data_IF_610788730316
#
_entry.id   IF_610788730316
#
_cell.length_a   1.000
_cell.length_b   1.000
_cell.length_c   1.000
_cell.angle_alpha   90.00
_cell.angle_beta   90.00
_cell.angle_gamma   90.00
#
_symmetry.space_group_name_H-M   'P 1'
#
loop_
_entity.id
_entity.type
_entity.pdbx_description
1 polymer ?
#
# COMPACT_ATOMS: atom_id res chain seq x y z
N UNK A 1 16.51 -24.71 -9.12
CA UNK A 1 16.65 -23.13 -8.28
C UNK A 1 17.69 -23.13 -7.12
N UNK A 2 19.04 -23.05 -7.01
CA UNK A 2 19.61 -22.83 -5.93
C UNK A 2 18.86 -22.07 -4.74
N UNK A 3 18.51 -22.61 -3.58
CA UNK A 3 17.95 -21.59 -2.50
C UNK A 3 18.91 -20.87 -2.08
N UNK A 4 19.84 -21.20 -1.35
CA UNK A 4 21.05 -21.22 -0.94
C UNK A 4 21.32 -19.99 -1.42
N UNK A 5 21.90 -19.85 -2.63
CA UNK A 5 22.45 -18.40 -3.41
C UNK A 5 21.42 -17.79 -3.82
N UNK A 6 19.69 -17.85 -3.73
CA UNK A 6 19.38 -16.99 -4.34
C UNK A 6 18.86 -15.98 -2.33
N UNK A 7 18.87 -17.30 -1.60
CA UNK A 7 18.79 -16.07 -0.28
C UNK A 7 19.50 -15.66 -0.09
N UNK A 8 21.16 -15.72 -0.29
CA UNK A 8 21.92 -14.88 -0.11
C UNK A 8 21.87 -13.97 -0.83
N UNK A 9 21.24 -13.89 -1.87
CA UNK A 9 21.48 -12.36 -3.03
C UNK A 9 20.30 -11.60 -2.53
N UNK A 10 19.18 -12.53 -1.93
CA UNK A 10 17.89 -11.70 -1.53
C UNK A 10 18.67 -10.92 -0.07
N UNK A 11 19.36 -11.33 0.87
CA UNK A 11 19.87 -11.07 1.78
C UNK A 11 20.87 -9.50 1.56
N UNK A 12 21.38 -9.79 0.54
CA UNK A 12 22.58 -8.58 0.13
C UNK A 12 21.38 -7.57 -0.52
N UNK A 13 20.28 -7.80 -0.98
CA UNK A 13 19.58 -6.60 -1.72
C UNK A 13 19.10 -5.98 -0.68
N UNK A 14 17.85 -6.78 0.23
CA UNK A 14 17.15 -6.40 1.38
C UNK A 14 17.49 -5.86 2.44
N UNK A 15 18.74 -6.49 2.82
CA UNK A 15 19.54 -6.13 4.20
C UNK A 15 18.70 -7.14 5.22
N UNK A 16 18.55 -8.16 4.81
CA UNK A 16 18.05 -9.24 5.66
C UNK A 16 19.00 -10.22 6.59
N UNK A 17 19.17 -11.09 7.39
CA UNK A 17 19.91 -11.99 7.96
C UNK A 17 19.39 -13.18 8.43
N UNK A 18 20.43 -14.04 8.10
CA UNK A 18 19.45 -15.64 8.94
C UNK A 18 19.07 -15.34 10.04
N UNK A 19 19.78 -14.92 11.14
CA UNK A 19 19.07 -14.49 12.86
C UNK A 19 17.69 -13.88 12.62
N UNK A 20 17.05 -13.27 11.73
CA UNK A 20 15.57 -13.03 11.64
C UNK A 20 14.91 -14.59 11.57
N UNK A 21 15.41 -15.49 11.42
CA UNK A 21 14.61 -16.76 11.84
C UNK A 21 15.48 -17.73 12.54
N UNK A 22 16.35 -16.89 13.69
CA UNK A 22 17.06 -17.80 14.15
C UNK A 22 17.81 -18.87 13.90
N UNK A 23 18.64 -18.62 12.59
CA UNK A 23 19.56 -19.62 11.76
C UNK A 23 21.14 -18.44 11.84
N UNK A 24 22.15 -19.28 11.88
CA UNK A 24 23.27 -18.55 11.79
C UNK A 24 23.98 -18.29 10.19
N UNK A 25 24.10 -19.33 9.75
CA UNK A 25 23.95 -19.07 8.46
C UNK A 25 23.28 -19.42 7.25
N UNK A 26 23.44 -19.23 5.75
CA UNK A 26 22.77 -19.41 4.54
C UNK A 26 22.59 -21.46 4.31
N UNK A 27 21.70 -22.23 4.86
CA UNK A 27 21.58 -23.21 4.52
C UNK A 27 20.28 -23.80 4.70
N UNK A 28 20.24 -25.35 4.87
CA UNK A 28 19.12 -26.02 4.77
C UNK A 28 18.10 -25.71 5.80
N UNK A 29 18.60 -25.65 7.47
CA UNK A 29 18.10 -25.28 8.44
C UNK A 29 17.07 -23.55 8.19
N UNK A 30 17.80 -22.61 7.47
CA UNK A 30 17.46 -21.62 7.20
C UNK A 30 15.78 -21.89 6.35
N UNK A 31 16.74 -22.36 5.54
CA UNK A 31 15.46 -22.93 4.53
C UNK A 31 14.45 -23.31 4.92
N UNK A 32 14.39 -24.18 5.93
CA UNK A 32 13.26 -25.15 6.16
C UNK A 32 12.57 -24.10 7.64
N UNK A 33 13.50 -22.54 8.08
CA UNK A 33 12.41 -22.18 8.55
C UNK A 33 11.64 -20.75 8.25
N UNK A 34 12.52 -20.91 6.63
CA UNK A 34 11.60 -19.57 6.06
C UNK A 34 10.63 -20.44 5.51
N UNK A 35 10.34 -21.61 5.10
CA UNK A 35 8.99 -22.53 4.97
C UNK A 35 8.52 -22.89 5.71
N UNK A 36 8.68 -22.99 7.31
CA UNK A 36 7.86 -22.88 8.25
C UNK A 36 7.05 -21.66 8.17
N UNK A 37 8.12 -20.46 8.52
CA UNK A 37 7.57 -19.29 8.34
C UNK A 37 6.33 -18.23 7.28
N UNK A 38 6.73 -18.87 6.20
CA UNK A 38 5.96 -19.36 5.23
C UNK A 38 4.66 -19.67 4.90
N UNK A 39 4.51 -20.65 5.40
CA UNK A 39 3.18 -21.76 5.71
C UNK A 39 2.42 -21.11 6.73
N UNK A 40 2.93 -20.69 8.04
CA UNK A 40 1.91 -19.39 9.20
C UNK A 40 1.54 -18.57 8.56
N UNK A 41 1.73 -18.03 7.43
CA UNK A 41 1.46 -16.84 6.96
C UNK A 41 0.78 -16.58 5.37
N UNK A 42 0.42 -18.22 5.58
CA UNK A 42 -0.16 -18.62 3.97
C UNK A 42 0.41 -17.90 2.91
N UNK A 43 1.47 -18.35 2.74
CA UNK A 43 2.34 -17.77 1.53
C UNK A 43 3.00 -18.94 0.56
N UNK A 44 2.83 -18.93 -0.25
CA UNK A 44 3.89 -20.16 -1.08
C UNK A 44 5.55 -20.63 -0.04
N UNK A 45 5.00 -22.30 0.31
CA UNK A 45 6.20 -22.68 0.95
C UNK A 45 6.87 -22.70 0.12
N UNK A 46 7.99 -22.07 -0.41
CA UNK A 46 9.05 -22.54 -1.30
C UNK A 46 10.68 -22.13 -0.77
N UNK A 47 10.64 -22.10 0.69
CA UNK A 47 11.96 -21.71 1.04
C UNK A 47 12.78 -20.48 0.62
N UNK A 48 12.13 -19.69 -0.37
CA UNK A 48 12.75 -18.13 -0.36
C UNK A 48 12.13 -16.86 -0.09
N UNK A 49 13.11 -16.42 0.38
CA UNK A 49 13.11 -14.93 0.89
C UNK A 49 13.02 -13.96 -0.20
N UNK A 50 11.30 -13.91 -0.79
CA UNK A 50 11.15 -13.30 -1.81
C UNK A 50 10.60 -12.00 -1.05
N UNK A 51 10.17 -11.00 -2.29
CA UNK A 51 9.35 -9.47 -2.03
C UNK A 51 8.54 -9.81 -0.88
N UNK A 52 8.00 -10.79 -1.28
CA UNK A 52 6.51 -10.63 -0.33
C UNK A 52 6.69 -11.40 1.29
N UNK A 53 7.66 -12.90 1.49
CA UNK A 53 8.36 -13.06 2.66
C UNK A 53 8.73 -12.00 3.41
N UNK A 54 9.90 -11.29 2.48
CA UNK A 54 10.55 -10.67 3.33
C UNK A 54 9.79 -8.95 3.73
N UNK A 55 8.38 -8.55 3.39
CA UNK A 55 7.68 -7.59 3.86
C UNK A 55 6.90 -8.28 4.96
N UNK A 56 6.68 -9.58 5.02
CA UNK A 56 6.12 -10.33 6.20
C UNK A 56 7.15 -10.47 7.42
N UNK A 57 8.28 -10.85 7.14
CA UNK A 57 8.95 -11.26 8.19
C UNK A 57 9.61 -9.74 8.82
N UNK A 58 9.42 -8.78 7.86
CA UNK A 58 10.10 -7.36 8.29
C UNK A 58 9.02 -6.54 9.08
N UNK A 59 7.47 -7.39 8.94
CA UNK A 59 6.04 -6.43 9.87
C UNK A 59 6.43 -7.42 11.28
N UNK A 60 6.44 -8.48 11.10
CA UNK A 60 7.13 -9.03 12.20
C UNK A 60 7.84 -8.56 13.32
N UNK A 61 8.72 -7.96 12.87
CA UNK A 61 10.19 -7.83 13.60
C UNK A 61 10.06 -6.16 14.04
N UNK A 62 9.13 -5.68 13.18
CA UNK A 62 8.47 -4.42 13.16
C UNK A 62 7.88 -4.18 14.72
N UNK A 63 6.50 -5.41 14.74
CA UNK A 63 5.46 -5.11 15.92
C UNK A 63 6.21 -5.51 17.41
N UNK A 64 7.30 -6.40 16.96
CA UNK A 64 8.16 -6.43 18.52
C UNK A 64 9.12 -5.41 19.10
N UNK A 65 9.47 -4.32 18.11
CA UNK A 65 10.25 -3.00 18.55
C UNK A 65 9.05 -1.83 19.31
N UNK A 66 10.11 -1.67 20.39
CA UNK A 66 9.29 -0.79 21.47
C UNK A 66 8.94 0.93 20.84
N UNK A 67 9.91 0.73 19.84
CA UNK A 67 9.95 2.11 19.55
C UNK A 67 9.32 3.06 18.76
N UNK A 68 7.89 2.36 18.26
CA UNK A 68 7.46 3.49 17.52
C UNK A 68 6.07 4.22 18.02
N UNK A 69 6.66 5.72 17.85
CA UNK A 69 5.51 6.93 18.35
C UNK A 69 4.66 7.18 17.17
N UNK A 70 3.07 7.59 17.71
CA UNK A 70 2.23 7.83 17.00
C UNK A 70 2.70 9.34 16.45
N UNK A 71 2.93 9.67 15.26
CA UNK A 71 3.03 11.48 15.11
C UNK A 71 2.41 11.83 15.44
N UNK A 72 2.30 13.04 16.22
CA UNK A 72 1.03 14.09 16.73
C UNK A 72 0.34 14.77 15.21
N UNK A 73 -0.90 15.25 14.98
CA UNK A 73 -1.69 15.66 14.39
C UNK A 73 -0.96 16.80 14.34
N UNK A 74 -0.52 17.83 12.70
CA UNK A 74 -0.29 19.05 12.33
C UNK A 74 -2.09 19.87 12.78
N UNK A 75 -1.58 21.02 14.18
CA UNK A 75 -3.00 22.04 14.33
C UNK A 75 -2.82 22.74 13.34
N UNK A 76 -3.92 23.13 13.02
CA UNK A 76 -4.25 24.45 12.13
C UNK A 76 -3.17 25.26 10.29
N UNK A 77 -3.16 24.11 9.83
CA UNK A 77 -2.60 24.80 8.37
C UNK A 77 -2.82 23.72 7.33
N UNK A 78 -3.20 24.98 6.03
CA UNK A 78 -3.46 24.56 4.97
C UNK A 78 -2.70 23.45 4.74
N UNK A 79 -3.16 22.59 4.12
CA UNK A 79 -2.62 21.29 3.51
C UNK A 79 -2.61 21.16 1.62
N UNK A 80 -1.85 20.70 1.16
CA UNK A 80 -1.46 20.59 0.14
C UNK A 80 -0.92 19.38 -0.50
N UNK A 81 -1.21 18.61 -1.76
CA UNK A 81 -0.54 17.82 -2.44
C UNK A 81 0.47 18.21 -3.23
N UNK A 82 1.28 17.67 -4.01
CA UNK A 82 2.20 17.98 -5.64
C UNK A 82 1.96 17.26 -6.77
N UNK A 83 1.98 18.35 -7.78
CA UNK A 83 1.35 17.90 -8.63
C UNK A 83 1.83 18.45 -9.74
N UNK A 84 3.19 18.04 -10.62
CA UNK A 84 3.67 18.64 -11.47
C UNK A 84 4.38 19.99 -10.47
N UNK A 85 5.66 19.55 -9.68
CA UNK A 85 5.40 20.68 -9.04
C UNK A 85 4.60 22.12 -8.44
N UNK A 86 3.58 22.34 -8.60
CA UNK A 86 2.09 22.29 -7.77
C UNK A 86 1.27 22.40 -6.72
N UNK A 87 1.86 23.50 -5.72
CA UNK A 87 0.78 23.04 -4.41
C UNK A 87 -1.02 23.21 -4.44
N UNK A 88 -1.46 22.48 -4.49
CA UNK A 88 -2.98 22.03 -3.94
C UNK A 88 -3.43 21.66 -3.44
N UNK A 89 -4.83 22.24 -2.87
CA UNK A 89 -4.96 22.38 -1.46
C UNK A 89 -5.92 21.03 -1.67
N UNK A 90 -5.71 20.49 -0.11
CA UNK A 90 -6.24 19.09 0.01
C UNK A 90 -7.23 19.64 1.68
N UNK A 91 -8.54 19.75 1.60
CA UNK A 91 -9.02 19.33 2.65
C UNK A 91 -8.85 18.22 4.00
N UNK A 92 -7.81 18.41 4.10
CA UNK A 92 -7.38 17.26 5.37
C UNK A 92 -5.83 18.07 5.99
N UNK A 93 -6.32 17.96 7.19
CA UNK A 93 -5.45 18.59 8.11
C UNK A 93 -4.08 17.81 8.55
N UNK A 94 -3.93 16.67 8.13
CA UNK A 94 -2.66 15.96 8.61
C UNK A 94 -2.10 15.80 7.24
N UNK A 95 -1.13 16.02 6.25
CA UNK A 95 -0.33 15.84 5.68
C UNK A 95 1.39 16.04 5.14
N UNK A 96 2.09 15.13 5.47
CA UNK A 96 3.35 15.54 5.43
C UNK A 96 3.81 15.05 3.71
N UNK A 97 4.29 16.29 3.26
CA UNK A 97 5.37 16.17 2.03
C UNK A 97 6.63 15.79 1.77
N UNK A 98 7.11 14.71 0.90
CA UNK A 98 7.92 14.30 0.71
C UNK A 98 9.49 15.11 0.49
N UNK A 99 9.42 16.41 1.19
CA UNK A 99 10.60 17.49 1.32
C UNK A 99 9.95 18.14 2.88
N UNK A 100 9.63 17.94 3.49
CA UNK A 100 9.34 18.79 5.28
C UNK A 100 10.42 17.04 5.68
N UNK A 101 10.80 17.99 6.73
CA UNK A 101 11.30 17.08 7.46
C UNK A 101 10.99 15.50 8.41
N UNK A 102 9.56 15.97 8.86
CA UNK A 102 8.73 14.49 9.11
C UNK A 102 8.27 13.55 7.72
N UNK A 103 8.54 14.17 6.59
CA UNK A 103 8.16 13.57 5.62
C UNK A 103 9.19 12.38 5.22
N UNK A 104 8.59 11.18 3.80
CA UNK A 104 9.01 10.01 3.55
C UNK A 104 9.76 10.78 1.84
N UNK A 105 10.74 10.46 1.74
CA UNK A 105 11.00 11.10 0.26
C UNK A 105 11.77 9.76 -0.36
N UNK A 106 10.78 9.28 -1.46
CA UNK A 106 11.65 8.26 -2.15
C UNK A 106 12.68 8.90 -3.47
N UNK A 107 13.90 7.90 -3.45
CA UNK A 107 14.79 8.88 -4.64
C UNK A 107 15.21 7.89 -5.35
N UNK A 108 14.27 6.52 -5.29
CA UNK A 108 14.38 5.60 -6.65
C UNK A 108 13.25 4.78 -6.88
N UNK A 109 13.23 3.89 -7.92
CA UNK A 109 12.16 3.06 -7.88
C UNK A 109 11.15 3.92 -8.53
N UNK A 110 11.33 5.16 -9.32
CA UNK A 110 10.34 5.53 -10.10
C UNK A 110 11.14 6.12 -11.21
N UNK A 111 10.45 7.03 -12.22
CA UNK A 111 10.56 7.45 -13.46
C UNK A 111 10.11 9.08 -12.89
N UNK A 112 11.47 9.91 -13.40
CA UNK A 112 10.70 11.21 -13.07
C UNK A 112 10.37 11.49 -14.62
N UNK A 113 9.42 12.60 -14.49
CA UNK A 113 8.63 13.28 -15.55
C UNK A 113 9.09 14.55 -15.87
N UNK A 114 9.60 15.08 -17.03
CA UNK A 114 9.87 16.54 -17.51
C UNK A 114 8.97 16.98 -17.73
N UNK A 115 7.83 16.82 -18.15
CA UNK A 115 6.46 17.14 -18.71
C UNK A 115 5.01 16.68 -18.24
N UNK A 116 3.99 17.43 -17.54
CA UNK A 116 3.16 17.14 -17.08
C UNK A 116 2.47 15.76 -17.61
N UNK A 117 2.05 14.81 -17.03
CA UNK A 117 1.58 13.20 -17.60
C UNK A 117 0.11 14.01 -17.31
N UNK A 118 -0.78 12.95 -17.54
CA UNK A 118 -2.12 13.00 -17.37
C UNK A 118 -2.62 11.68 -17.38
N UNK A 119 -2.73 11.06 -16.23
CA UNK A 119 -3.11 9.74 -15.40
C UNK A 119 -4.47 10.12 -15.38
N UNK A 120 -5.08 8.56 -15.79
CA UNK A 120 -6.44 8.56 -16.06
C UNK A 120 -6.93 7.77 -15.08
N UNK A 121 -6.18 6.99 -14.08
CA UNK A 121 -7.09 6.12 -12.49
C UNK A 121 -6.04 6.70 -11.84
N UNK A 122 -7.15 6.10 -10.27
CA UNK A 122 -6.15 6.34 -8.90
C UNK A 122 -6.14 5.02 -8.63
N UNK A 123 -5.52 4.33 -8.13
CA UNK A 123 -5.29 2.99 -7.63
C UNK A 123 -4.83 2.77 -5.75
N UNK A 124 -6.05 2.21 -5.65
CA UNK A 124 -5.91 1.80 -4.00
C UNK A 124 -5.38 0.81 -4.00
N UNK A 125 -4.08 0.89 -3.06
CA UNK A 125 -3.22 -0.77 -2.14
C UNK A 125 -3.56 -0.88 -0.90
N UNK A 126 -3.85 -1.51 -0.26
CA UNK A 126 -2.61 -2.00 1.38
C UNK A 126 -1.83 -2.44 0.84
N UNK A 127 -1.27 -1.85 2.26
CA UNK A 127 0.95 -1.92 1.97
C UNK A 127 1.05 -3.13 2.59
N UNK A 128 0.17 -4.15 3.66
CA UNK A 128 0.34 -5.14 4.24
C UNK A 128 1.65 -4.61 5.04
N UNK A 129 1.59 -3.77 5.70
CA UNK A 129 2.32 -3.14 6.77
C UNK A 129 2.27 -2.43 7.74
N UNK A 130 2.67 -2.38 9.21
CA UNK A 130 2.07 -1.86 10.11
C UNK A 130 1.61 -0.54 10.14
N UNK A 131 2.76 0.63 9.44
CA UNK A 131 2.33 1.84 9.29
C UNK A 131 3.23 2.58 7.98
N UNK A 132 2.59 3.45 7.64
CA UNK A 132 3.31 3.99 6.48
C UNK A 132 4.50 4.10 6.42
N UNK A 133 5.17 4.67 8.01
CA UNK A 133 6.41 4.33 7.41
C UNK A 133 7.48 2.85 7.63
N UNK A 134 7.10 1.76 7.73
CA UNK A 134 6.95 0.72 7.45
C UNK A 134 7.18 0.26 5.87
N UNK A 135 6.19 1.01 5.53
CA UNK A 135 5.67 0.73 3.93
C UNK A 135 6.54 1.63 3.57
N UNK A 136 7.02 2.48 3.53
CA UNK A 136 8.25 3.54 2.85
C UNK A 136 9.33 3.02 2.77
N UNK A 137 9.93 2.22 3.99
CA UNK A 137 11.51 1.83 4.21
C UNK A 137 11.49 0.61 3.15
N UNK A 138 9.90 -0.20 3.11
CA UNK A 138 10.09 -1.52 2.31
C UNK A 138 9.94 -1.63 0.90
N UNK A 139 9.16 -0.55 0.43
CA UNK A 139 9.41 0.61 -0.76
C UNK A 139 10.75 0.56 -1.35
N UNK A 140 11.61 1.30 -0.58
CA UNK A 140 12.55 1.61 -0.65
C UNK A 140 13.57 0.51 -0.91
N UNK A 141 13.96 -0.69 -0.04
CA UNK A 141 14.19 -1.35 0.06
C UNK A 141 14.05 -2.18 -1.42
N UNK A 142 12.87 -2.55 -1.96
CA UNK A 142 12.48 -3.04 -3.03
C UNK A 142 12.73 -2.26 -4.37
N UNK A 143 13.30 -0.80 -4.19
CA UNK A 143 13.24 -0.15 -5.23
C UNK A 143 11.98 0.04 -6.27
N UNK A 144 10.83 -0.22 -5.54
CA UNK A 144 9.62 0.44 -6.00
C UNK A 144 9.16 1.80 -5.10
N UNK A 145 8.19 2.22 -6.03
CA UNK A 145 7.31 3.52 -5.31
C UNK A 145 5.67 3.66 -5.31
N UNK A 146 5.16 4.46 -4.50
CA UNK A 146 3.65 4.56 -4.37
C UNK A 146 4.08 6.48 -4.63
N UNK A 147 3.00 6.74 -4.92
CA UNK A 147 2.76 8.56 -4.95
C UNK A 147 2.52 8.56 -2.96
N UNK A 148 1.31 8.37 -2.65
CA UNK A 148 1.30 8.64 -1.21
C UNK A 148 0.59 7.52 -0.37
N UNK A 149 1.05 7.36 0.61
CA UNK A 149 0.53 6.30 1.43
C UNK A 149 -0.39 7.12 3.09
N UNK A 150 -1.65 6.62 3.44
CA UNK A 150 -2.19 6.88 4.42
C UNK A 150 -1.73 5.76 6.29
N UNK A 151 -1.77 6.77 6.92
CA UNK A 151 -1.39 5.61 8.24
C UNK A 151 -2.40 5.46 8.96
N UNK A 152 -2.11 4.72 9.96
CA UNK A 152 -3.59 4.54 10.95
C UNK A 152 -4.08 5.78 11.38
N UNK A 153 -3.60 6.73 11.71
CA UNK A 153 -4.22 8.14 12.19
C UNK A 153 -4.98 8.63 11.12
N UNK A 154 -4.77 8.44 9.90
CA UNK A 154 -5.43 9.28 8.82
C UNK A 154 -3.91 10.24 8.02
N UNK A 155 -2.84 10.20 8.70
CA UNK A 155 -2.10 10.98 8.22
C UNK A 155 -1.54 10.40 7.27
N UNK A 156 -1.89 11.19 5.65
CA UNK A 156 -1.36 11.48 4.16
C UNK A 156 0.11 11.66 4.33
N UNK A 157 0.78 10.77 3.95
CA UNK A 157 2.42 10.75 3.61
C UNK A 157 2.04 11.20 1.71
N UNK A 158 2.72 12.18 1.64
CA UNK A 158 3.38 12.13 -0.54
C UNK A 158 4.59 11.59 -0.34
N UNK A 159 5.27 10.51 -0.67
CA UNK A 159 6.08 10.11 -1.38
C UNK A 159 7.38 11.12 -2.15
N UNK A 160 6.36 11.36 -3.73
CA UNK A 160 7.10 12.09 -4.57
C UNK A 160 6.12 12.42 -4.98
N UNK A 161 6.43 13.93 -6.29
CA UNK A 161 5.33 14.30 -7.05
C UNK A 161 4.59 13.39 -7.49
N UNK A 162 2.95 13.84 -7.94
CA UNK A 162 2.32 12.67 -8.40
C UNK A 162 2.54 12.73 -10.15
N UNK A 163 3.13 14.28 -10.88
CA UNK A 163 3.70 14.12 -12.04
C UNK A 163 4.67 13.05 -12.37
N UNK A 164 5.69 12.09 -11.25
CA UNK A 164 6.19 11.38 -11.67
C UNK A 164 5.50 9.75 -12.06
N UNK A 165 6.36 8.53 -12.64
CA UNK A 165 5.90 7.75 -12.42
C UNK A 165 6.06 6.65 -11.51
N UNK A 166 4.95 6.70 -10.42
CA UNK A 166 5.54 5.16 -9.36
C UNK A 166 5.45 3.76 -10.07
N UNK A 167 6.11 3.04 -9.97
CA UNK A 167 6.12 1.34 -9.78
C UNK A 167 5.38 1.24 -8.96
N UNK A 168 4.06 0.99 -8.96
CA UNK A 168 2.96 -0.17 -7.80
C UNK A 168 2.00 -0.76 -8.86
N UNK A 169 1.59 -0.56 -9.66
CA UNK A 169 0.50 -1.01 -10.65
C UNK A 169 0.73 -2.52 -11.54
N UNK A 170 1.96 -2.92 -11.45
CA UNK A 170 2.93 -4.53 -12.00
C UNK A 170 3.00 -4.42 -13.19
N UNK A 171 2.66 -3.22 -14.39
CA UNK A 171 2.91 -2.84 -15.49
C UNK A 171 3.38 -1.94 -15.85
N UNK A 172 4.64 -1.61 -16.82
CA UNK A 172 4.61 0.21 -17.62
C UNK A 172 3.68 0.66 -17.92
N UNK A 173 2.62 0.22 -18.44
CA UNK A 173 1.03 0.93 -19.24
C UNK A 173 0.49 1.37 -17.87
N UNK A 174 0.07 0.72 -16.79
CA UNK A 174 -0.76 1.06 -15.72
C UNK A 174 0.07 2.19 -14.66
N UNK A 175 1.66 1.97 -14.86
CA UNK A 175 2.21 2.66 -14.02
C UNK A 175 2.18 3.72 -14.64
N UNK A 176 2.67 4.09 -15.65
CA UNK A 176 2.33 5.26 -16.81
C UNK A 176 0.63 6.29 -16.25
N UNK A 177 -0.12 5.11 -16.36
CA UNK A 177 -1.34 6.08 -16.44
C UNK A 177 -2.28 6.25 -15.25
N UNK A 178 -1.19 5.78 -14.17
CA UNK A 178 -2.03 6.27 -13.00
C UNK A 178 -1.61 6.80 -11.58
N UNK A 179 -2.09 7.15 -10.36
CA UNK A 179 -1.77 7.35 -9.59
C UNK A 179 -1.65 6.51 -8.55
N UNK A 180 -1.70 6.39 -7.40
CA UNK A 180 -1.34 5.26 -6.90
C UNK A 180 -1.35 5.62 -4.71
N UNK A 181 -2.16 4.73 -3.84
CA UNK A 181 -1.86 4.73 -2.95
C UNK A 181 -1.62 3.46 -1.88
N UNK A 182 -0.95 3.64 -1.03
CA UNK A 182 -0.89 2.35 0.05
C UNK A 182 -1.34 3.11 1.08
N UNK A 183 -2.14 1.90 1.57
CA UNK A 183 -3.05 2.52 2.96
C UNK A 183 -2.65 1.28 3.86
N UNK A 184 -2.09 2.03 4.83
CA UNK A 184 -1.62 0.87 6.09
C UNK A 184 -2.63 0.08 6.61
N UNK A 185 -2.32 -1.15 6.18
CA UNK A 185 -3.08 -2.17 6.82
C UNK A 185 -2.42 -3.36 6.87
N UNK A 186 -1.68 -3.94 8.38
CA UNK A 186 -0.79 -5.39 8.33
C UNK A 186 -1.80 -6.64 7.44
N UNK A 187 -2.73 -6.43 7.74
CA UNK A 187 -3.62 -7.21 7.26
C UNK A 187 -4.44 -8.58 8.28
N UNK A 188 -3.41 -9.13 9.01
CA UNK A 188 -3.09 -10.34 9.63
C UNK A 188 -4.33 -9.88 10.91
N UNK A 189 -4.98 -10.68 11.56
CA UNK A 189 -6.03 -10.04 12.86
C UNK A 189 -4.19 -9.98 14.00
N UNK A 190 -3.54 -11.32 13.97
CA UNK A 190 -2.48 -11.23 15.09
C UNK A 190 -1.97 -9.97 15.43
N UNK A 191 -1.64 -8.86 14.31
CA UNK A 191 -1.47 -7.88 14.48
C UNK A 191 -2.33 -6.79 15.30
N UNK A 192 -3.78 -7.25 15.85
CA UNK A 192 -4.36 -6.38 16.73
C UNK A 192 -3.99 -5.70 17.67
N UNK A 193 -3.28 -6.55 19.04
CA UNK A 193 -2.45 -5.99 19.77
C UNK A 193 -1.39 -4.98 20.05
N UNK A 194 -1.10 -4.93 18.55
CA UNK A 194 -0.17 -4.33 18.29
C UNK A 194 -0.59 -2.71 17.88
N UNK A 195 -1.99 -2.74 17.18
CA UNK A 195 -2.26 -1.83 17.11
C UNK A 195 -2.84 -0.53 18.09
N UNK A 196 -3.96 -1.53 19.50
CA UNK A 196 -4.08 -1.36 21.07
C UNK A 196 -2.82 -0.96 21.49
N UNK A 197 -1.79 -2.09 21.61
CA UNK A 197 -0.61 -1.64 22.56
C UNK A 197 -0.03 0.44 22.42
N UNK A 198 0.01 0.02 20.36
CA UNK A 198 0.34 1.78 19.90
C UNK A 198 -0.58 3.05 20.19
N UNK A 199 -1.56 2.64 20.65
CA UNK A 199 -2.52 3.76 21.08
C UNK A 199 -3.80 4.06 20.04
N UNK A 200 -3.76 3.14 18.74
CA UNK A 200 -4.45 3.52 17.30
C UNK A 200 -6.06 2.79 17.45
N UNK A 201 -6.45 1.82 18.69
CA UNK A 201 -7.41 0.80 19.26
C UNK A 201 -7.87 -0.36 18.03
N UNK A 202 -8.77 -0.86 18.27
CA UNK A 202 -9.30 -1.77 17.67
C UNK A 202 -9.61 -1.52 16.13
N UNK A 203 -8.82 -2.19 15.80
CA UNK A 203 -9.40 -2.18 14.12
C UNK A 203 -10.32 -3.12 13.83
N UNK A 204 -11.38 -2.80 12.87
CA UNK A 204 -12.63 -3.84 11.96
C UNK A 204 -11.76 -5.14 11.79
N UNK A 205 -12.89 -5.87 11.97
CA UNK A 205 -12.57 -7.14 11.17
C UNK A 205 -13.62 -7.48 9.61
N UNK A 206 -12.95 -7.88 8.70
CA UNK A 206 -13.65 -8.15 7.93
C UNK A 206 -13.47 -9.86 7.36
N UNK A 207 -14.68 -10.10 7.26
CA UNK A 207 -14.92 -12.02 7.69
C UNK A 207 -15.57 -12.26 5.77
N UNK A 208 -16.10 -11.61 5.38
CA UNK A 208 -16.95 -11.67 3.98
C UNK A 208 -17.18 -11.08 2.91
N UNK A 209 -15.63 -10.63 2.91
CA UNK A 209 -14.55 -10.12 1.44
C UNK A 209 -14.66 -11.15 0.61
N UNK A 210 -14.75 -11.05 -0.50
CA UNK A 210 -15.23 -11.89 -2.12
C UNK A 210 -14.26 -10.99 -3.09
N UNK A 211 -12.85 -11.40 -3.48
CA UNK A 211 -12.24 -11.28 -4.72
C UNK A 211 -11.97 -12.13 -5.67
N UNK A 212 -13.03 -12.05 -6.64
CA UNK A 212 -11.98 -12.65 -8.07
C UNK A 212 -13.14 -14.13 -8.10
N UNK A 213 -14.37 -13.76 -6.86
CA UNK A 213 -15.11 -15.14 -6.52
C UNK A 213 -14.54 -16.10 -5.79
N UNK A 214 -13.52 -15.92 -5.17
CA UNK A 214 -12.87 -16.33 -4.23
C UNK A 214 -12.96 -15.74 -2.76
N UNK A 215 -13.92 -16.28 -1.85
CA UNK A 215 -13.63 -15.78 -0.30
C UNK A 215 -12.39 -15.52 0.09
N UNK A 216 -12.00 -13.97 0.68
CA UNK A 216 -10.58 -13.78 1.18
C UNK A 216 -10.51 -14.41 3.02
N UNK A 217 -9.60 -14.67 2.96
CA UNK A 217 -9.63 -15.20 4.78
C UNK A 217 -9.74 -13.67 5.43
N UNK A 218 -10.23 -14.09 6.75
CA UNK A 218 -10.26 -13.13 7.84
C UNK A 218 -9.09 -11.93 7.91
N UNK A 219 -9.62 -11.31 7.44
CA UNK A 219 -8.45 -9.58 8.09
C UNK A 219 -8.98 -8.89 8.63
N UNK A 220 -7.68 -7.78 8.90
CA UNK A 220 -7.84 -6.09 9.45
C UNK A 220 -8.68 -5.43 8.36
N UNK A 221 -9.18 -4.58 8.38
CA UNK A 221 -10.16 -3.58 7.82
C UNK A 221 -9.39 -2.17 7.61
N UNK A 222 -9.94 -0.74 7.62
CA UNK A 222 -9.33 0.48 7.52
C UNK A 222 -9.85 1.09 8.79
N UNK A 223 -9.40 1.95 9.47
CA UNK A 223 -10.02 2.90 10.49
C UNK A 223 -10.92 3.85 9.89
N UNK A 224 -11.72 4.28 10.63
CA UNK A 224 -12.48 5.23 9.38
C UNK A 224 -12.09 7.08 9.31
N UNK A 225 -11.18 6.84 10.15
CA UNK A 225 -10.08 8.57 9.62
C UNK A 225 -9.43 8.06 8.44
N UNK A 226 -8.92 6.54 8.49
CA UNK A 226 -8.18 6.43 6.91
C UNK A 226 -9.18 6.42 5.91
N UNK A 227 -9.94 6.08 6.10
CA UNK A 227 -11.10 6.19 4.36
C UNK A 227 -11.61 7.62 4.59
N UNK A 228 -11.91 8.50 5.79
CA UNK A 228 -11.68 9.92 5.64
C UNK A 228 -10.70 10.70 4.86
N UNK A 229 -9.55 10.54 5.59
CA UNK A 229 -8.52 10.81 4.89
C UNK A 229 -8.32 10.48 3.44
N UNK A 230 -8.56 9.17 3.19
CA UNK A 230 -8.81 8.36 1.74
C UNK A 230 -9.64 9.49 0.69
N UNK A 231 -11.17 9.73 1.17
CA UNK A 231 -12.03 10.58 0.72
C UNK A 231 -11.31 11.75 0.00
N UNK A 232 -11.03 12.29 1.41
CA UNK A 232 -9.99 13.88 0.89
C UNK A 232 -8.94 13.84 0.31
N UNK A 233 -8.37 12.61 -0.31
CA UNK A 233 -7.43 12.43 -1.21
C UNK A 233 -7.55 12.33 -2.59
N UNK A 234 -8.53 11.44 -2.49
CA UNK A 234 -9.70 11.20 -3.54
C UNK A 234 -10.30 12.51 -4.42
N UNK A 235 -11.16 13.36 -3.90
CA UNK A 235 -11.64 14.68 -3.84
C UNK A 235 -10.39 15.52 -4.58
N UNK A 236 -9.03 15.61 -3.90
CA UNK A 236 -7.57 16.43 -4.12
C UNK A 236 -7.22 16.16 -5.70
N UNK A 237 -7.21 14.81 -5.27
CA UNK A 237 -6.69 14.38 -7.05
C UNK A 237 -7.74 14.08 -7.98
N UNK A 238 -8.84 14.11 -7.59
CA UNK A 238 -9.98 14.62 -9.01
C UNK A 238 -9.68 15.91 -9.28
N UNK A 239 -9.72 16.93 -8.44
CA UNK A 239 -9.61 18.03 -8.69
C UNK A 239 -7.96 18.22 -9.89
N UNK A 240 -6.96 17.82 -9.06
CA UNK A 240 -5.73 18.52 -9.47
C UNK A 240 -5.61 17.86 -10.58
N UNK A 241 -6.04 16.11 -11.16
CA UNK A 241 -5.73 15.28 -12.12
C UNK A 241 -7.13 14.98 -13.60
N UNK A 242 -8.30 15.94 -13.05
CA UNK A 242 -9.06 15.58 -13.27
C UNK A 242 -9.88 14.36 -13.94
N UNK A 243 -9.23 13.61 -12.76
CA UNK A 243 -9.49 11.90 -13.13
C UNK A 243 -11.01 11.44 -12.31
N UNK A 244 -12.33 11.44 -13.27
CA UNK A 244 -13.87 10.76 -12.47
C UNK A 244 -13.76 10.33 -12.07
N UNK A 245 -14.82 10.91 -10.82
CA UNK A 245 -15.11 10.17 -9.40
C UNK A 245 -15.72 9.11 -9.82
N UNK A 246 -15.39 8.05 -10.53
CA UNK A 246 -16.13 7.01 -10.72
C UNK A 246 -15.41 5.36 -10.70
N UNK A 247 -16.33 4.19 -10.22
CA UNK A 247 -15.44 3.09 -9.66
C UNK A 247 -15.98 2.12 -10.26
N UNK A 248 -15.24 1.11 -10.59
CA UNK A 248 -16.18 0.07 -11.44
C UNK A 248 -16.92 -0.58 -10.99
N UNK A 249 -18.43 -0.74 -11.74
CA UNK A 249 -19.66 -1.43 -10.79
C UNK A 249 -19.70 -2.91 -11.75
N UNK A 250 -20.32 -3.60 -10.98
CA UNK A 250 -21.41 -4.50 -11.55
C UNK A 250 -22.06 -4.46 -12.06
N UNK A 251 -23.06 -5.30 -12.13
CA UNK A 251 -24.78 -5.11 -12.80
C UNK A 251 -25.59 -5.07 -12.11
N UNK A 252 -25.40 -5.24 -10.51
CA UNK A 252 -26.32 -4.57 -9.90
C UNK A 252 -25.62 -3.31 -9.37
N UNK A 253 -24.72 -2.01 -9.69
CA UNK A 253 -24.28 -1.26 -9.34
C UNK A 253 -23.31 -0.90 -8.31
N UNK A 254 -22.99 -2.74 -8.08
CA UNK A 254 -22.12 -2.16 -6.17
C UNK A 254 -20.65 -1.96 -6.86
N UNK A 255 -19.74 -2.30 -5.86
CA UNK A 255 -18.17 -2.27 -6.67
C UNK A 255 -18.01 -3.45 -6.95
N UNK A 256 -17.57 -3.12 -8.34
CA UNK A 256 -17.03 -4.58 -8.97
C UNK A 256 -15.46 -5.48 -7.91
N UNK A 257 -15.66 -6.61 -7.63
CA UNK A 257 -14.94 -7.29 -6.99
C UNK A 257 -13.94 -8.16 -8.13
N UNK A 258 -14.05 -8.31 -9.23
CA UNK A 258 -13.19 -8.81 -9.89
C UNK A 258 -12.40 -7.95 -11.10
N UNK A 259 -11.85 -8.41 -11.84
CA UNK A 259 -10.77 -7.62 -12.98
C UNK A 259 -12.01 -7.24 -13.73
N UNK A 260 -11.87 -5.80 -14.07
CA UNK A 260 -12.35 -4.90 -14.70
C UNK A 260 -11.88 -5.06 -16.35
N UNK A 261 -12.51 -5.50 -17.12
CA UNK A 261 -11.97 -5.33 -18.50
C UNK A 261 -11.66 -3.98 -19.19
N UNK A 262 -12.54 -2.83 -18.86
CA UNK A 262 -11.91 -1.48 -19.31
C UNK A 262 -11.09 -1.12 -18.24
N UNK A 263 -10.57 -1.68 -17.21
CA UNK A 263 -9.48 -1.12 -16.42
C UNK A 263 -8.17 -1.88 -17.03
N UNK A 264 -8.35 -3.17 -17.23
CA UNK A 264 -6.97 -3.84 -17.41
C UNK A 264 -6.92 -3.13 -19.07
N UNK A 265 -7.51 -3.09 -19.62
CA UNK A 265 -6.77 -2.39 -21.43
C UNK A 265 -6.79 -0.90 -21.29
N UNK A 266 -6.54 -0.37 -20.09
CA UNK A 266 -6.62 0.78 -20.03
C UNK A 266 -7.88 2.15 -20.66
N UNK A 267 -8.46 1.38 -20.83
CA UNK A 267 -9.80 2.62 -21.28
C UNK A 267 -11.08 2.99 -20.47
N UNK A 268 -10.74 2.18 -19.30
CA UNK A 268 -11.50 3.44 -17.90
C UNK A 268 -10.58 4.24 -17.58
N UNK A 269 -11.42 5.81 -16.76
CA UNK A 269 -11.17 5.94 -16.22
C UNK A 269 -11.76 6.51 -14.72
N UNK A 270 -10.88 6.94 -13.93
CA UNK A 270 -11.45 6.74 -12.26
C UNK A 270 -10.87 6.02 -11.06
N UNK A 271 -11.52 5.48 -9.87
CA UNK A 271 -10.49 5.14 -8.97
C UNK A 271 -10.94 4.03 -8.83
N UNK A 272 -9.63 2.93 -8.65
CA UNK A 272 -9.76 1.60 -8.79
C UNK A 272 -9.10 0.66 -7.67
N UNK A 273 -9.56 -0.33 -7.56
CA UNK A 273 -8.63 -1.29 -6.03
C UNK A 273 -7.40 -1.69 -7.18
N UNK A 274 -6.32 -2.46 -6.81
CA UNK A 274 -5.41 -3.42 -7.09
C UNK A 274 -6.33 -4.77 -8.40
N UNK A 275 -7.00 -5.64 -7.53
CA UNK A 275 -7.41 -6.24 -8.01
C UNK A 275 -8.02 -6.22 -9.42
N UNK A 276 -9.17 -4.94 -9.72
CA UNK A 276 -9.30 -4.98 -11.15
C UNK A 276 -7.90 -4.66 -12.26
N UNK A 277 -6.97 -4.49 -12.27
CA UNK A 277 -6.39 -4.39 -13.23
C UNK A 277 -5.92 -6.13 -13.28
N UNK A 278 -5.81 -6.88 -12.10
CA UNK A 278 -4.92 -8.08 -12.75
C UNK A 278 -5.93 -9.15 -11.42
N UNK A 279 -6.25 -10.52 -11.96
CA UNK A 279 -6.49 -11.78 -11.01
C UNK A 279 -5.48 -12.00 -9.47
N UNK A 280 -4.31 -11.43 -10.27
CA UNK A 280 -3.29 -12.28 -9.25
C UNK A 280 -2.90 -11.12 -7.63
N UNK A 281 -4.25 -10.14 -8.05
CA UNK A 281 -4.51 -9.11 -6.51
C UNK A 281 -5.26 -9.08 -6.05
N UNK A 282 -5.79 -8.93 -4.56
CA UNK A 282 -6.86 -9.10 -3.91
C UNK A 282 -6.48 -7.75 -3.06
N UNK A 283 -5.94 -6.70 -3.13
CA UNK A 283 -5.74 -5.23 -2.44
C UNK A 283 -6.49 -4.56 -3.36
N UNK A 284 -7.77 -4.16 -2.83
CA UNK A 284 -8.12 -3.70 -1.10
C UNK A 284 -9.56 -4.51 -0.99
N UNK A 285 -9.06 -5.63 -0.59
CA UNK A 285 -10.56 -6.63 0.15
C UNK A 285 -11.81 -6.02 0.96
N UNK A 286 -12.62 -5.46 0.54
CA UNK A 286 -13.50 -5.17 1.46
C UNK A 286 -13.55 -3.66 1.59
N UNK A 287 -12.88 -2.90 0.56
CA UNK A 287 -12.79 -1.78 0.50
C UNK A 287 -14.00 -1.40 -0.34
N UNK A 288 -15.18 -0.32 -0.38
CA UNK A 288 -16.15 -0.04 -0.97
C UNK A 288 -15.49 1.46 -1.77
N UNK A 289 -14.96 1.37 -2.72
CA UNK A 289 -14.55 2.71 -3.15
C UNK A 289 -15.84 3.30 -4.10
N UNK A 290 -16.90 2.55 -4.31
CA UNK A 290 -18.06 3.48 -4.98
C UNK A 290 -19.00 4.29 -3.87
N UNK A 291 -18.88 3.62 -2.25
CA UNK A 291 -19.23 4.25 -1.53
C UNK A 291 -18.44 5.52 -0.69
N UNK A 292 -17.20 5.42 -1.00
CA UNK A 292 -16.38 6.38 -0.80
C UNK A 292 -16.28 7.58 -1.49
N UNK A 293 -16.37 7.32 -3.08
CA UNK A 293 -17.32 8.24 -4.04
C UNK A 293 -18.10 9.00 -3.56
N UNK A 294 -19.44 7.94 -3.37
CA UNK A 294 -20.37 9.03 -3.09
C UNK A 294 -20.62 9.94 -1.78
N UNK A 295 -19.57 9.71 -1.33
CA UNK A 295 -19.39 10.34 0.01
C UNK A 295 -18.43 12.26 -0.26
N UNK A 296 -17.96 12.05 -1.48
CA UNK A 296 -17.20 13.26 -1.81
C UNK A 296 -17.97 14.02 -2.35
N UNK A 297 -18.59 15.68 -2.16
CA UNK A 297 -19.27 16.30 -2.51
C UNK A 297 -18.16 17.85 -3.37
#
# INVERSE_FOLDING_TARGET
>A
MDKVFYNEGSAAKLGWTPEWFGCDDFDEDLINAIIKFQKEHNLTADGLMGPTTYRRVYNDRVANLEDYQPKSMKQNRESFIVYNSDYLPIEWPNVRLFFEGDGYKLTKGFRKMTQKRDPKFFVCHWDVCLSSETCFKVLKKRGISVHFAIDNDGTIYQFMDMNDVAYHAGSRKWNNASVGVEIANAFYPKYQDWYERKGFGERPIITDASVHGKKVEKHLGFYPIQLQALQALMKAVHTATGIPLKAPLDRKGNTNTKVSKPVADGRFEGFVSHYHLTNRKIDCAGLDIKNLLEGIK
#
